data_IF_575642474533
#
_entry.id   IF_575642474533
#
_cell.length_a   1.000
_cell.length_b   1.000
_cell.length_c   1.000
_cell.angle_alpha   90.00
_cell.angle_beta   90.00
_cell.angle_gamma   90.00
#
_symmetry.space_group_name_H-M   'P 1'
#
loop_
_entity.id
_entity.type
_entity.pdbx_description
1 polymer ?
#
# COMPACT_ATOMS: atom_id res chain seq x y z
N UNK A 1 9.74 -9.76 -18.79
CA UNK A 1 8.66 -9.57 -18.45
C UNK A 1 8.27 -8.19 -18.44
N UNK A 2 7.33 -7.61 -18.25
CA UNK A 2 6.80 -6.26 -17.80
C UNK A 2 6.67 -5.66 -16.41
N UNK A 3 7.95 -5.07 -15.70
CA UNK A 3 7.54 -4.85 -14.65
C UNK A 3 6.01 -3.76 -13.84
N UNK A 4 5.71 -3.92 -12.91
CA UNK A 4 5.21 -3.14 -12.19
C UNK A 4 5.56 -1.98 -11.49
N UNK A 5 5.54 -1.11 -11.85
CA UNK A 5 6.22 0.06 -11.82
C UNK A 5 5.22 1.17 -12.11
N UNK A 6 5.13 2.28 -11.11
CA UNK A 6 4.81 3.62 -11.47
C UNK A 6 4.79 4.48 -13.14
N UNK A 7 6.16 4.28 -13.80
CA UNK A 7 6.00 4.54 -14.92
C UNK A 7 5.01 3.34 -16.00
N UNK A 8 5.56 2.50 -15.55
CA UNK A 8 4.10 1.68 -16.68
C UNK A 8 2.57 1.41 -16.02
N UNK A 9 2.42 1.92 -14.91
CA UNK A 9 0.85 1.70 -14.55
C UNK A 9 0.41 3.00 -14.80
N UNK A 10 1.01 4.02 -15.18
CA UNK A 10 0.91 5.64 -15.64
C UNK A 10 1.24 5.86 -17.19
N UNK A 11 1.77 4.84 -17.95
CA UNK A 11 1.17 4.95 -19.47
C UNK A 11 0.00 4.16 -19.85
N UNK A 12 -0.45 2.97 -18.82
CA UNK A 12 -1.65 2.43 -18.88
C UNK A 12 -2.52 2.96 -18.75
N UNK A 13 -2.73 3.87 -17.65
CA UNK A 13 -3.69 4.69 -17.70
C UNK A 13 -4.15 5.81 -18.38
N UNK A 14 -3.08 5.99 -19.09
CA UNK A 14 -3.25 7.80 -19.89
C UNK A 14 -3.41 6.91 -21.36
N UNK A 15 -3.22 5.56 -21.89
CA UNK A 15 -3.65 4.99 -22.56
C UNK A 15 -4.77 4.56 -23.18
N UNK A 16 -5.39 3.85 -21.82
CA UNK A 16 -6.76 3.36 -21.61
C UNK A 16 -8.00 4.45 -21.33
N UNK A 17 -6.96 6.00 -21.55
CA UNK A 17 -7.65 7.03 -20.80
C UNK A 17 -8.74 6.74 -19.53
N UNK A 18 -8.35 5.94 -18.73
CA UNK A 18 -8.43 6.03 -16.91
C UNK A 18 -9.11 7.37 -16.37
N UNK A 19 -8.46 7.75 -16.41
CA UNK A 19 -8.78 9.15 -15.69
C UNK A 19 -9.92 10.06 -15.95
N UNK A 20 -10.45 10.24 -17.50
CA UNK A 20 -11.95 10.75 -18.15
C UNK A 20 -12.84 9.90 -17.75
N UNK A 21 -12.71 8.45 -17.12
CA UNK A 21 -13.75 7.29 -16.86
C UNK A 21 -14.08 7.54 -15.59
N UNK A 22 -12.34 7.63 -14.75
CA UNK A 22 -12.57 8.12 -12.83
C UNK A 22 -12.93 9.39 -12.94
N UNK A 23 -12.97 10.26 -13.50
CA UNK A 23 -13.13 11.99 -12.96
C UNK A 23 -15.11 11.84 -13.74
N UNK A 24 -15.72 11.05 -13.42
CA UNK A 24 -17.45 11.40 -13.81
C UNK A 24 -18.31 10.51 -12.78
N UNK A 25 -17.36 9.19 -12.38
CA UNK A 25 -18.27 8.62 -11.49
C UNK A 25 -17.63 8.41 -10.13
N UNK A 26 -18.40 7.97 -9.09
CA UNK A 26 -17.88 7.66 -7.83
C UNK A 26 -17.74 6.51 -7.70
N UNK A 27 -16.14 5.98 -8.85
CA UNK A 27 -15.55 4.78 -8.49
C UNK A 27 -14.72 4.21 -7.20
N UNK A 28 -14.72 3.32 -6.43
CA UNK A 28 -13.62 2.70 -5.48
C UNK A 28 -12.74 1.79 -6.80
N UNK A 29 -11.39 2.12 -6.29
CA UNK A 29 -10.43 1.23 -6.70
C UNK A 29 -9.94 0.12 -5.53
N UNK A 30 -10.06 -1.23 -6.47
CA UNK A 30 -9.09 -2.08 -5.38
C UNK A 30 -8.51 -2.93 -6.50
N UNK A 31 -7.71 -3.35 -5.40
CA UNK A 31 -6.64 -3.87 -5.96
C UNK A 31 -5.56 -4.16 -4.79
N UNK A 32 -4.55 -4.81 -5.12
CA UNK A 32 -3.36 -5.37 -4.13
C UNK A 32 -2.80 -4.37 -3.50
N UNK A 33 -1.97 -4.54 -2.35
CA UNK A 33 -1.13 -3.51 -1.85
C UNK A 33 -0.38 -2.61 -2.72
N UNK A 34 0.33 -2.93 -3.37
CA UNK A 34 1.44 -2.69 -4.00
C UNK A 34 1.13 -2.13 -5.21
N UNK A 35 0.10 -1.81 -5.98
CA UNK A 35 -0.58 -1.63 -7.08
C UNK A 35 -1.06 -0.07 -6.65
N UNK A 36 -1.97 -0.09 -5.40
CA UNK A 36 -2.57 1.11 -4.24
C UNK A 36 -0.88 1.91 -4.04
N UNK A 37 -0.02 1.44 -3.55
CA UNK A 37 1.19 2.42 -3.24
C UNK A 37 1.42 2.92 -4.42
N UNK A 38 1.38 2.32 -6.00
CA UNK A 38 1.76 2.81 -7.22
C UNK A 38 1.12 3.73 -7.30
N UNK A 39 -0.26 3.57 -7.58
CA UNK A 39 -1.38 4.75 -7.80
C UNK A 39 -1.22 5.73 -7.09
N UNK A 40 -0.96 5.79 -5.65
CA UNK A 40 -1.24 7.00 -4.73
C UNK A 40 0.45 7.32 -4.98
N UNK A 41 1.40 6.84 -5.69
CA UNK A 41 2.71 7.45 -5.51
C UNK A 41 3.48 7.09 -4.28
N UNK A 42 3.60 6.48 -3.72
CA UNK A 42 3.94 6.42 -2.25
C UNK A 42 4.65 5.20 -2.47
N UNK A 43 5.78 5.18 -2.16
CA UNK A 43 7.45 4.08 -2.27
C UNK A 43 6.26 2.62 -1.20
N UNK A 44 7.16 1.66 -2.10
CA UNK A 44 6.05 0.67 -1.89
C UNK A 44 7.42 -0.55 -1.19
N UNK A 45 8.38 -0.11 -0.79
CA UNK A 45 9.81 -1.08 -0.29
C UNK A 45 10.06 -1.05 1.07
N UNK A 46 9.45 -1.17 1.54
CA UNK A 46 9.40 -1.20 3.15
C UNK A 46 10.24 0.44 3.47
N UNK A 47 9.11 1.38 3.28
CA UNK A 47 9.23 2.96 3.73
C UNK A 47 8.79 3.11 4.87
N UNK A 48 9.20 4.05 6.08
CA UNK A 48 9.21 4.41 7.22
C UNK A 48 7.52 4.29 7.17
N UNK A 49 6.66 5.08 6.21
CA UNK A 49 5.49 5.24 6.35
C UNK A 49 5.07 4.70 5.35
N UNK A 50 4.32 3.05 5.89
CA UNK A 50 3.77 2.05 5.08
C UNK A 50 2.56 1.90 4.57
N UNK A 51 2.10 2.84 5.39
CA UNK A 51 0.25 3.43 5.57
C UNK A 51 0.22 4.11 4.45
N UNK A 52 -0.84 3.25 3.23
CA UNK A 52 -1.52 3.99 1.57
C UNK A 52 -2.91 5.47 2.02
N UNK A 53 -3.33 4.63 3.01
CA UNK A 53 -4.62 5.42 4.14
C UNK A 53 -3.90 6.61 5.03
N UNK A 54 -2.77 6.57 5.58
CA UNK A 54 -2.27 7.25 6.77
C UNK A 54 -0.94 7.42 7.13
N UNK A 55 -0.48 8.44 7.14
CA UNK A 55 1.19 8.95 7.33
C UNK A 55 1.87 8.65 8.72
N UNK A 56 1.39 7.38 8.92
CA UNK A 56 1.40 7.00 10.83
C UNK A 56 2.87 6.96 10.39
N UNK A 57 4.19 6.53 11.27
CA UNK A 57 5.39 5.60 11.01
C UNK A 57 5.36 4.47 11.60
N UNK A 58 5.70 3.52 10.87
CA UNK A 58 5.64 1.84 11.09
C UNK A 58 6.05 1.88 12.67
N UNK A 59 7.01 2.42 12.83
CA UNK A 59 7.57 2.44 14.24
C UNK A 59 6.86 2.89 15.45
N UNK A 60 5.98 3.68 15.41
CA UNK A 60 5.09 4.45 16.55
C UNK A 60 3.63 4.07 15.97
N UNK A 61 3.26 3.04 16.00
CA UNK A 61 1.88 2.46 15.47
C UNK A 61 0.82 2.94 16.69
N UNK A 62 1.11 3.66 17.73
CA UNK A 62 0.62 3.73 19.17
C UNK A 62 0.24 5.20 18.66
N UNK A 63 0.53 5.91 18.01
CA UNK A 63 -0.01 7.07 17.24
C UNK A 63 -1.02 7.23 16.14
N UNK A 64 -2.49 7.45 16.74
CA UNK A 64 -2.28 8.21 15.17
C UNK A 64 -2.24 8.77 13.72
N UNK A 65 -1.44 8.08 13.27
CA UNK A 65 -1.63 9.20 11.81
C UNK A 65 -2.73 10.04 11.37
N UNK A 66 -2.54 11.32 10.15
CA UNK A 66 -3.70 12.07 9.77
C UNK A 66 -3.91 10.87 8.34
N UNK A 67 -5.21 11.06 8.06
CA UNK A 67 -5.38 10.59 7.10
C UNK A 67 -4.80 11.21 5.58
N UNK A 68 -4.17 10.57 4.65
CA UNK A 68 -3.71 11.41 3.53
C UNK A 68 -4.92 11.46 2.56
N UNK A 69 -4.82 12.46 1.76
CA UNK A 69 -5.62 12.52 0.35
C UNK A 69 -4.67 12.76 -0.15
N UNK A 70 -5.41 13.18 -1.86
CA UNK A 70 -4.65 13.49 -2.93
C UNK A 70 -3.86 14.48 -3.09
N UNK A 71 -4.47 15.66 -2.06
CA UNK A 71 -3.44 16.91 -1.94
C UNK A 71 -2.23 16.94 -1.00
N UNK A 72 -2.68 15.86 0.08
CA UNK A 72 -1.36 15.61 0.86
C UNK A 72 -0.06 14.86 0.50
N UNK A 73 -0.27 13.98 -0.30
CA UNK A 73 0.11 13.23 -0.91
C UNK A 73 1.12 13.88 -2.42
N UNK A 74 0.23 14.80 -3.13
CA UNK A 74 1.17 16.04 -4.44
C UNK A 74 1.84 16.83 -3.50
N UNK A 75 1.19 17.63 -2.14
CA UNK A 75 2.50 18.59 -1.55
C UNK A 75 3.62 18.12 -1.05
N UNK A 76 3.36 16.69 -0.48
CA UNK A 76 4.64 15.66 0.07
C UNK A 76 5.72 15.54 -1.30
N UNK A 77 5.23 15.25 -2.10
CA UNK A 77 5.72 14.85 -3.44
C UNK A 77 6.77 16.08 -4.06
N UNK A 78 6.19 17.62 -3.92
CA UNK A 78 6.59 18.54 -4.44
C UNK A 78 7.52 19.02 -3.76
N UNK A 79 7.32 18.91 -2.04
CA UNK A 79 8.43 18.98 -0.86
C UNK A 79 9.90 18.34 -1.25
N UNK A 80 9.60 16.81 -1.31
CA UNK A 80 10.39 15.77 -2.08
C UNK A 80 11.68 16.09 -3.11
N UNK A 81 10.96 16.68 -4.08
CA UNK A 81 11.45 16.84 -5.23
C UNK A 81 11.99 18.43 -5.27
N UNK A 82 11.48 19.09 -4.50
CA UNK A 82 12.01 20.43 -4.26
C UNK A 82 13.43 20.68 -2.86
N UNK A 83 13.52 19.20 -2.41
CA UNK A 83 14.70 19.04 -1.69
C UNK A 83 15.79 18.42 -2.21
N UNK A 84 15.91 18.19 -3.63
CA UNK A 84 16.38 16.95 -4.77
C UNK A 84 16.13 15.70 -5.19
N UNK A 85 14.94 15.12 -4.35
CA UNK A 85 14.41 13.95 -5.05
C UNK A 85 15.24 12.80 -4.62
N UNK A 86 15.79 13.14 -3.17
CA UNK A 86 16.44 11.45 -2.58
C UNK A 86 16.04 10.26 -2.54
N UNK A 87 15.68 9.24 -3.01
CA UNK A 87 14.93 8.34 -2.62
C UNK A 87 15.09 7.83 -0.97
N UNK A 88 16.43 7.90 -0.69
CA UNK A 88 16.37 7.70 0.76
C UNK A 88 16.10 8.15 1.91
N UNK A 89 16.19 9.85 1.92
CA UNK A 89 15.51 10.66 2.21
C UNK A 89 13.89 10.81 1.95
N UNK A 90 12.65 10.10 1.23
CA UNK A 90 11.82 10.26 1.18
C UNK A 90 10.68 10.07 2.14
N UNK A 91 11.33 9.20 3.29
CA UNK A 91 10.55 9.26 4.48
C UNK A 91 10.35 10.52 5.34
N UNK A 92 11.58 11.19 5.21
CA UNK A 92 10.98 12.93 5.26
C UNK A 92 10.12 13.74 4.99
N UNK A 93 9.64 12.87 3.82
CA UNK A 93 8.38 13.21 3.33
C UNK A 93 7.08 12.64 3.15
N UNK A 94 6.98 12.03 4.07
CA UNK A 94 5.93 10.80 3.99
C UNK A 94 6.06 9.58 2.95
N UNK A 95 7.34 9.28 2.75
CA UNK A 95 7.41 8.74 1.20
C UNK A 95 6.70 8.56 -0.08
N UNK A 96 5.94 9.56 -0.23
CA UNK A 96 5.62 10.43 -1.11
C UNK A 96 5.98 10.70 -2.07
N UNK A 97 6.48 10.24 -3.41
CA UNK A 97 7.53 10.27 -4.19
C UNK A 97 6.93 10.32 -5.81
N UNK A 98 5.71 9.85 -6.25
CA UNK A 98 5.36 10.68 -7.74
C UNK A 98 3.90 11.27 -7.27
N UNK A 99 3.33 12.01 -7.76
CA UNK A 99 1.94 12.49 -7.83
C UNK A 99 0.95 11.35 -7.91
N UNK A 100 -0.18 11.34 -7.50
CA UNK A 100 -1.40 10.23 -7.68
C UNK A 100 -1.64 10.33 -8.88
N UNK A 101 -1.89 8.80 -9.66
CA UNK A 101 -2.36 8.54 -10.53
C UNK A 101 -4.09 8.67 -10.70
N UNK A 102 -4.92 8.48 -9.34
CA UNK A 102 -5.89 8.67 -8.94
C UNK A 102 -6.44 9.94 -8.93
N UNK A 103 -7.87 10.45 -9.31
CA UNK A 103 -8.79 11.46 -9.52
C UNK A 103 -9.44 11.45 -8.71
N UNK A 104 -9.85 12.54 -8.08
CA UNK A 104 -11.19 12.99 -6.91
C UNK A 104 -10.90 14.61 -6.19
N UNK A 105 -11.54 14.53 -5.38
CA UNK A 105 -11.86 15.48 -4.18
C UNK A 105 -10.39 15.03 -3.56
N UNK A 106 -9.79 16.29 -3.63
CA UNK A 106 -8.70 16.76 -3.01
C UNK A 106 -8.40 16.62 -1.38
N UNK A 107 -9.09 16.90 -0.84
CA UNK A 107 -9.47 16.68 0.50
C UNK A 107 -9.80 15.58 1.25
N UNK A 108 -10.64 14.91 0.25
CA UNK A 108 -11.11 13.60 0.79
C UNK A 108 -10.23 12.47 1.31
N UNK A 109 -10.00 11.64 1.82
CA UNK A 109 -9.18 10.77 2.29
C UNK A 109 -9.57 9.60 1.79
N UNK A 110 -8.17 9.58 1.17
CA UNK A 110 -7.93 8.27 -0.01
C UNK A 110 -8.70 6.92 0.36
N UNK A 111 -9.31 6.36 1.82
CA UNK A 111 -9.74 5.87 2.43
C UNK A 111 -11.12 5.53 1.63
N UNK A 112 -11.96 6.34 1.48
CA UNK A 112 -12.81 6.55 0.19
C UNK A 112 -13.07 6.08 -1.03
N UNK A 113 -11.81 5.88 -1.46
CA UNK A 113 -11.71 5.63 -2.75
C UNK A 113 -10.87 4.37 -3.27
N UNK A 114 -10.63 4.28 -2.00
CA UNK A 114 -9.40 3.03 -2.41
C UNK A 114 -9.69 2.01 -0.89
N UNK A 115 -10.48 0.93 -0.72
CA UNK A 115 -10.85 0.10 0.48
C UNK A 115 -9.61 -0.95 0.55
N UNK A 116 -9.11 -0.95 1.84
CA UNK A 116 -8.05 -2.15 2.20
C UNK A 116 -8.31 -3.34 1.66
N UNK A 117 -7.32 -3.95 1.05
CA UNK A 117 -7.38 -5.16 0.24
C UNK A 117 -7.75 -6.09 1.46
N UNK A 118 -8.73 -6.57 1.18
CA UNK A 118 -9.19 -7.85 2.14
C UNK A 118 -8.71 -9.10 2.51
N UNK A 119 -7.90 -9.76 0.80
CA UNK A 119 -7.33 -10.39 1.10
C UNK A 119 -6.15 -10.18 1.91
N UNK A 120 -5.65 -8.90 2.37
CA UNK A 120 -3.97 -8.77 2.63
C UNK A 120 -4.29 -9.03 3.84
N UNK A 121 -5.65 -8.06 4.37
CA UNK A 121 -6.12 -8.22 6.03
C UNK A 121 -6.06 -9.89 6.75
N UNK A 122 -6.49 -10.32 5.77
CA UNK A 122 -7.25 -11.83 6.14
C UNK A 122 -5.91 -12.52 6.08
N UNK A 123 -4.99 -12.51 5.37
CA UNK A 123 -3.69 -12.92 5.68
C UNK A 123 -2.88 -13.06 6.67
N UNK A 124 -3.12 -11.41 6.54
CA UNK A 124 -2.37 -10.82 8.14
C UNK A 124 -2.84 -11.62 9.39
N UNK A 125 -4.45 -11.72 9.25
CA UNK A 125 -4.57 -11.89 10.36
C UNK A 125 -4.28 -13.83 10.94
N UNK A 126 -4.87 -14.92 9.82
CA UNK A 126 -4.82 -15.83 9.40
C UNK A 126 -3.18 -16.52 9.94
N UNK A 127 -1.93 -15.42 9.45
CA UNK A 127 -0.80 -15.68 9.96
C UNK A 127 -0.58 -14.88 11.59
N UNK A 128 -0.71 -13.95 11.98
CA UNK A 128 -0.70 -14.01 13.32
C UNK A 128 -1.66 -14.97 14.08
N UNK A 129 -2.45 -15.54 13.89
CA UNK A 129 -3.15 -16.79 14.73
C UNK A 129 -2.22 -17.88 14.08
N UNK A 130 -1.56 -18.29 13.57
CA UNK A 130 -1.02 -19.23 13.44
C UNK A 130 0.73 -19.62 13.87
N UNK A 131 0.99 -18.21 14.27
CA UNK A 131 2.15 -17.84 14.90
C UNK A 131 1.81 -18.40 16.17
N UNK A 132 0.64 -17.83 16.92
CA UNK A 132 0.26 -17.93 17.48
C UNK A 132 -0.19 -18.98 18.60
N UNK A 133 -0.17 -20.40 17.75
CA UNK A 133 -0.22 -21.52 18.14
C UNK A 133 0.85 -22.40 17.78
N UNK A 134 1.67 -21.89 16.57
CA UNK A 134 2.91 -22.22 16.64
C UNK A 134 3.97 -22.14 17.67
N UNK A 135 3.40 -21.36 18.80
CA UNK A 135 4.32 -21.09 19.76
C UNK A 135 3.60 -21.83 20.49
N UNK A 136 2.58 -22.30 20.87
CA UNK A 136 1.79 -22.82 22.11
C UNK A 136 2.27 -24.45 21.96
N UNK A 137 2.15 -24.67 20.23
CA UNK A 137 2.14 -25.97 19.63
C UNK A 137 2.59 -26.45 18.20
N UNK A 138 3.89 -26.53 18.07
CA UNK A 138 4.52 -26.53 17.11
C UNK A 138 4.60 -27.80 16.15
N UNK A 139 3.94 -28.90 16.77
CA UNK A 139 3.83 -29.99 16.38
C UNK A 139 2.56 -30.29 15.22
N UNK A 140 1.67 -29.95 16.60
CA UNK A 140 0.11 -29.55 15.96
C UNK A 140 -0.12 -28.95 14.26
N UNK A 141 0.53 -27.59 14.87
CA UNK A 141 0.49 -26.39 13.92
C UNK A 141 0.89 -26.98 12.51
N UNK A 142 2.40 -27.88 12.54
CA UNK A 142 3.10 -28.60 11.42
C UNK A 142 2.39 -29.26 11.34
N UNK A 143 1.53 -29.82 11.61
CA UNK A 143 0.87 -31.47 10.98
C UNK A 143 -0.65 -30.55 10.43
N UNK A 144 -0.99 -29.86 10.60
CA UNK A 144 -2.18 -28.93 10.52
C UNK A 144 -1.64 -28.51 8.81
N UNK A 145 -0.54 -27.61 8.61
CA UNK A 145 -0.16 -26.88 7.39
C UNK A 145 0.21 -28.30 6.67
N UNK A 146 0.81 -29.79 7.29
CA UNK A 146 1.30 -30.51 6.14
C UNK A 146 -0.24 -31.58 5.59
N UNK A 147 -1.37 -31.64 6.56
CA UNK A 147 -2.14 -32.19 5.90
C UNK A 147 -3.06 -30.77 4.93
N UNK A 148 -3.35 -29.99 5.07
CA UNK A 148 -3.64 -29.22 4.18
C UNK A 148 -2.99 -28.84 2.86
N UNK A 149 -2.19 -29.38 2.47
CA UNK A 149 -1.40 -29.22 1.26
C UNK A 149 -0.49 -28.53 0.84
N UNK A 150 -0.51 -27.29 2.40
CA UNK A 150 0.47 -26.32 2.10
C UNK A 150 2.13 -26.19 2.50
N UNK A 151 2.98 -26.18 1.40
CA UNK A 151 3.90 -25.83 1.57
C UNK A 151 4.51 -24.73 3.01
N UNK A 152 5.16 -24.78 4.44
CA UNK A 152 5.81 -23.86 4.86
C UNK A 152 6.90 -23.35 4.14
N UNK A 153 6.53 -22.63 3.48
CA UNK A 153 7.20 -21.18 2.69
C UNK A 153 7.18 -20.12 3.42
N UNK A 154 8.58 -19.59 3.72
CA UNK A 154 8.56 -18.12 3.93
C UNK A 154 8.24 -17.44 3.80
N UNK A 155 7.07 -16.71 2.84
CA UNK A 155 6.42 -15.87 2.10
C UNK A 155 5.55 -15.30 2.48
N UNK A 156 5.23 -15.21 4.10
CA UNK A 156 4.41 -14.93 4.87
C UNK A 156 4.97 -13.42 5.77
N UNK A 157 6.19 -12.94 5.28
CA UNK A 157 6.65 -11.30 5.94
C UNK A 157 6.29 -10.53 5.20
N UNK A 158 5.57 -9.97 5.10
CA UNK A 158 4.59 -9.03 4.92
C UNK A 158 5.50 -8.23 5.74
#
# INVERSE_FOLDING_TARGET
MLSESYANTKSLFETLDLQSICGICSYTFAADFKLIMILLGVQSNSPTHTCPWCDVNGKEMEIKGSFRTIKSITENTNLWQQSGGNITKAKDFKNCINIPLIIGDEETPILKYIPPPELHLLLSVVQKLFDCLELENTNVATEWIKKSGIETRSLWKM
#
